data_IF_097537942166
#
_entry.id   IF_097537942166
#
_cell.length_a   1.000
_cell.length_b   1.000
_cell.length_c   1.000
_cell.angle_alpha   90.00
_cell.angle_beta   90.00
_cell.angle_gamma   90.00
#
_symmetry.space_group_name_H-M   'P 1'
#
loop_
_entity.id
_entity.type
_entity.pdbx_description
1 polymer ?
#
# COMPACT_ATOMS: atom_id res chain seq x y z
N UNK A 1 12.91 3.61 -12.44
CA UNK A 1 12.97 3.31 -10.98
C UNK A 1 13.46 2.37 -10.27
N UNK A 2 13.06 2.94 -8.84
CA UNK A 2 13.96 2.23 -7.34
C UNK A 2 13.51 0.93 -7.24
N UNK A 3 14.51 0.06 -6.44
CA UNK A 3 14.30 -1.16 -5.92
C UNK A 3 14.66 -1.16 -4.75
N UNK A 4 13.57 -1.34 -3.10
CA UNK A 4 14.74 -1.62 -2.29
C UNK A 4 14.41 -2.89 -1.51
N UNK A 5 15.26 -3.41 -0.88
CA UNK A 5 14.94 -4.72 0.12
C UNK A 5 14.95 -4.05 1.63
N UNK A 6 14.59 -4.54 2.49
CA UNK A 6 14.38 -4.71 3.61
C UNK A 6 14.16 -6.64 4.57
N UNK A 7 15.27 -6.81 5.20
CA UNK A 7 15.47 -7.71 5.69
C UNK A 7 15.59 -8.20 7.33
N UNK A 8 14.97 -9.35 7.85
CA UNK A 8 15.45 -9.28 8.69
C UNK A 8 14.51 -10.57 9.71
N UNK A 9 14.41 -10.74 11.35
CA UNK A 9 13.72 -11.52 11.85
C UNK A 9 12.63 -10.63 12.62
N UNK A 10 11.41 -10.97 12.47
CA UNK A 10 10.21 -10.13 12.79
C UNK A 10 10.37 -8.62 12.78
N UNK A 11 11.14 -7.94 12.65
CA UNK A 11 11.57 -6.54 12.01
C UNK A 11 12.23 -6.43 10.67
N UNK A 12 11.39 -6.00 10.06
CA UNK A 12 11.91 -6.19 8.46
C UNK A 12 12.81 -4.73 8.50
N UNK A 13 14.32 -4.78 8.49
CA UNK A 13 15.25 -3.13 8.33
C UNK A 13 15.70 -2.85 7.28
N UNK A 14 15.54 -1.65 6.09
CA UNK A 14 16.36 -1.02 5.17
C UNK A 14 17.36 -2.06 4.88
N UNK A 15 17.92 -3.20 3.78
CA UNK A 15 18.74 -3.69 3.92
C UNK A 15 19.71 -3.92 2.26
N UNK A 16 18.72 -2.69 1.39
CA UNK A 16 20.10 -2.06 0.06
C UNK A 16 18.84 -1.69 -0.53
N UNK A 17 19.23 -0.88 -1.75
CA UNK A 17 18.95 -0.10 -2.75
C UNK A 17 19.25 -0.21 -3.89
N UNK A 18 18.56 -0.38 -5.00
CA UNK A 18 19.33 0.26 -6.65
C UNK A 18 18.25 0.95 -7.21
N UNK A 19 18.79 1.25 -8.59
CA UNK A 19 17.36 1.82 -9.60
C UNK A 19 17.61 0.72 -10.82
N UNK A 20 16.63 0.92 -11.46
CA UNK A 20 16.45 0.13 -13.06
C UNK A 20 17.08 0.77 -14.17
N UNK A 21 17.99 0.29 -15.17
CA UNK A 21 18.05 1.04 -16.26
C UNK A 21 17.21 1.29 -17.26
N UNK A 22 17.45 1.70 -18.34
CA UNK A 22 16.56 2.17 -19.12
C UNK A 22 15.48 1.01 -19.68
N UNK A 23 16.37 -0.12 -19.77
CA UNK A 23 15.57 -1.16 -20.31
C UNK A 23 14.37 -1.85 -18.90
N UNK A 24 14.84 -1.44 -17.94
CA UNK A 24 14.03 -1.95 -16.52
C UNK A 24 14.47 -2.72 -15.76
N UNK A 25 16.13 -3.27 -16.32
CA UNK A 25 16.47 -4.21 -15.05
C UNK A 25 17.09 -3.64 -14.36
N UNK A 26 17.58 -4.65 -13.21
CA UNK A 26 18.45 -4.39 -12.05
C UNK A 26 19.05 -5.09 -11.03
N UNK A 27 20.20 -5.02 -10.66
CA UNK A 27 20.90 -5.67 -9.97
C UNK A 27 20.80 -5.52 -8.22
N UNK A 28 20.20 -5.69 -7.32
CA UNK A 28 19.79 -6.08 -5.72
C UNK A 28 21.00 -6.69 -5.30
N UNK A 29 21.88 -6.40 -4.48
CA UNK A 29 22.93 -6.75 -3.46
C UNK A 29 22.42 -6.32 -1.98
N UNK A 30 21.78 -7.34 -0.86
CA UNK A 30 21.80 -6.95 0.24
C UNK A 30 22.02 -7.55 1.18
N UNK A 31 22.29 -7.58 2.36
CA UNK A 31 22.80 -7.91 3.77
C UNK A 31 21.23 -8.69 3.82
N UNK A 32 21.62 -10.04 4.17
CA UNK A 32 20.49 -10.75 5.47
C UNK A 32 20.94 -10.00 6.49
N UNK A 33 19.70 -9.76 7.70
CA UNK A 33 19.67 -9.16 8.90
C UNK A 33 20.40 -9.81 9.61
N UNK A 34 20.40 -9.69 10.92
CA UNK A 34 20.78 -9.24 12.12
C UNK A 34 21.79 -10.87 12.66
N UNK A 35 21.19 -12.09 11.98
CA UNK A 35 21.53 -13.44 12.34
C UNK A 35 21.80 -14.43 10.84
N UNK A 36 23.08 -14.72 10.93
CA UNK A 36 22.88 -14.75 9.05
C UNK A 36 23.15 -15.96 9.44
N UNK A 37 23.40 -17.03 10.70
CA UNK A 37 22.85 -18.16 10.67
C UNK A 37 20.87 -19.28 10.84
N UNK A 38 20.60 -18.14 10.44
CA UNK A 38 19.00 -18.67 11.31
C UNK A 38 18.33 -18.08 9.30
N UNK A 39 17.23 -18.55 9.31
CA UNK A 39 16.24 -17.64 8.09
C UNK A 39 15.84 -16.90 8.38
N UNK A 40 15.91 -15.61 8.03
CA UNK A 40 15.47 -14.50 7.91
C UNK A 40 14.02 -13.91 6.58
N UNK A 41 13.55 -13.19 6.68
CA UNK A 41 12.58 -12.88 5.77
C UNK A 41 12.98 -11.69 5.36
N UNK A 42 12.95 -11.62 3.86
CA UNK A 42 13.20 -10.44 3.22
C UNK A 42 11.49 -9.99 2.30
N UNK A 43 11.59 -8.54 2.12
CA UNK A 43 10.69 -7.98 0.87
C UNK A 43 11.68 -7.21 0.24
N UNK A 44 11.82 -7.23 -1.14
CA UNK A 44 11.80 -6.44 -1.67
C UNK A 44 10.91 -5.97 -2.81
N UNK A 45 10.94 -4.53 -2.95
CA UNK A 45 10.00 -3.94 -3.41
C UNK A 45 10.25 -3.14 -4.75
N UNK A 46 10.22 -2.47 -5.45
CA UNK A 46 9.76 -2.09 -6.17
C UNK A 46 8.97 -0.62 -6.04
N UNK A 47 9.28 0.95 -6.20
CA UNK A 47 8.21 2.02 -6.51
C UNK A 47 8.75 2.81 -7.32
N UNK A 48 7.59 2.88 -8.45
CA UNK A 48 7.89 4.00 -9.51
C UNK A 48 6.89 4.85 -9.23
N UNK A 49 7.23 6.77 -9.21
CA UNK A 49 6.07 7.20 -8.84
C UNK A 49 4.77 7.43 -9.90
N UNK A 50 3.54 7.18 -9.59
CA UNK A 50 2.50 7.52 -10.47
C UNK A 50 2.09 5.49 -10.64
N UNK A 51 2.44 4.75 -10.44
CA UNK A 51 2.53 2.96 -10.36
C UNK A 51 2.81 2.87 -9.37
N UNK A 52 1.56 1.04 -9.57
CA UNK A 52 2.10 0.09 -8.16
C UNK A 52 2.32 -1.16 -8.67
N UNK A 53 2.82 -2.33 -7.94
CA UNK A 53 3.15 -3.51 -8.67
C UNK A 53 1.69 -4.32 -8.35
N UNK A 54 1.44 -5.32 -9.83
CA UNK A 54 0.15 -5.80 -9.95
C UNK A 54 0.49 -7.14 -8.89
N UNK A 55 1.01 -7.60 -8.43
CA UNK A 55 1.16 -8.42 -7.35
C UNK A 55 0.81 -7.82 -5.84
N UNK A 56 0.69 -6.69 -5.61
CA UNK A 56 0.94 -6.22 -4.31
C UNK A 56 2.22 -6.74 -3.33
N UNK A 57 3.37 -6.43 -3.87
CA UNK A 57 4.51 -6.72 -3.59
C UNK A 57 4.88 -8.37 -3.35
N UNK A 58 3.96 -9.23 -3.35
CA UNK A 58 3.73 -10.37 -2.88
C UNK A 58 5.12 -11.25 -3.42
N UNK A 59 5.42 -11.19 -4.63
CA UNK A 59 6.66 -11.60 -5.61
C UNK A 59 8.27 -11.11 -4.69
N UNK A 60 8.41 -10.19 -4.11
CA UNK A 60 8.79 -9.95 -2.93
C UNK A 60 9.12 -10.28 -1.73
N UNK A 61 7.99 -11.11 -1.46
CA UNK A 61 7.79 -11.74 -0.27
C UNK A 61 9.16 -12.90 -0.30
N UNK A 62 10.47 -12.77 0.33
CA UNK A 62 11.81 -13.95 -0.06
C UNK A 62 11.70 -14.43 1.45
N UNK A 63 12.31 -15.76 1.61
CA UNK A 63 13.15 -16.17 2.80
C UNK A 63 14.81 -16.45 2.25
N UNK A 64 15.51 -15.43 3.01
CA UNK A 64 16.91 -15.53 2.94
C UNK A 64 17.44 -16.53 3.79
N UNK A 65 18.46 -17.68 3.39
CA UNK A 65 18.97 -18.74 4.29
C UNK A 65 20.61 -18.70 3.70
N UNK A 66 21.11 -19.40 4.41
CA UNK A 66 22.58 -19.36 4.63
C UNK A 66 22.69 -21.24 3.58
N UNK A 67 22.00 -21.97 4.13
CA UNK A 67 21.52 -23.33 3.57
C UNK A 67 20.17 -23.75 3.36
N UNK A 68 19.39 -24.22 2.41
CA UNK A 68 18.51 -25.08 2.20
C UNK A 68 17.75 -24.95 3.51
N UNK A 69 16.53 -25.09 3.41
CA UNK A 69 16.07 -25.38 4.80
C UNK A 69 15.99 -26.73 4.62
N UNK A 70 15.95 -27.69 5.61
CA UNK A 70 15.87 -29.32 5.67
C UNK A 70 14.79 -29.60 6.10
N UNK A 71 13.50 -29.29 6.82
CA UNK A 71 11.93 -29.09 6.80
C UNK A 71 11.46 -28.24 6.17
N UNK A 72 10.20 -28.97 6.10
CA UNK A 72 8.96 -28.57 5.40
C UNK A 72 8.46 -27.29 6.11
N UNK A 73 7.87 -26.31 5.41
CA UNK A 73 7.51 -24.79 6.19
C UNK A 73 6.16 -25.37 7.76
N UNK A 74 6.88 -23.94 8.07
CA UNK A 74 5.56 -24.46 9.73
C UNK A 74 4.39 -24.08 9.24
N UNK A 75 3.61 -25.05 9.79
CA UNK A 75 2.00 -25.08 9.54
C UNK A 75 1.41 -23.74 9.78
N UNK A 76 1.03 -23.13 8.54
CA UNK A 76 0.37 -21.94 8.48
C UNK A 76 0.97 -20.61 8.12
N UNK A 77 2.56 -20.66 8.25
CA UNK A 77 3.20 -20.04 7.39
C UNK A 77 2.97 -19.83 5.74
N UNK A 78 2.60 -18.80 4.92
CA UNK A 78 2.56 -18.44 3.51
C UNK A 78 3.80 -19.59 3.19
N UNK A 79 3.74 -19.83 1.89
CA UNK A 79 5.21 -20.52 1.53
C UNK A 79 5.63 -19.01 0.76
N UNK A 80 6.91 -18.86 1.17
CA UNK A 80 7.96 -18.53 0.66
C UNK A 80 9.12 -18.66 0.14
N UNK A 81 9.33 -18.34 -0.96
CA UNK A 81 10.73 -18.57 -1.98
C UNK A 81 11.93 -18.40 -0.80
N UNK A 82 12.57 -19.23 -0.49
CA UNK A 82 13.66 -19.21 -0.41
C UNK A 82 15.02 -19.28 -1.29
N UNK A 83 15.75 -17.77 -1.09
CA UNK A 83 16.85 -17.86 -1.85
C UNK A 83 18.12 -17.95 -0.72
N UNK A 84 18.94 -18.46 -1.54
CA UNK A 84 20.51 -18.82 -0.63
C UNK A 84 21.49 -17.88 -1.08
N UNK A 85 22.69 -17.21 0.42
CA UNK A 85 23.17 -16.04 0.02
C UNK A 85 24.47 -16.65 -0.94
N UNK A 86 24.52 -15.68 -1.82
CA UNK A 86 25.39 -15.83 -2.64
C UNK A 86 24.72 -16.11 -4.15
N UNK A 87 23.73 -17.09 -4.38
CA UNK A 87 23.06 -17.73 -5.33
C UNK A 87 22.05 -16.36 -5.79
N UNK A 88 22.14 -16.10 -7.16
CA UNK A 88 21.07 -14.65 -7.93
C UNK A 88 19.82 -15.19 -7.99
N UNK A 89 19.02 -14.64 -7.65
CA UNK A 89 17.66 -15.09 -8.53
C UNK A 89 17.12 -14.00 -8.96
N UNK A 90 16.35 -14.41 -10.30
CA UNK A 90 15.30 -13.01 -11.29
C UNK A 90 14.04 -13.31 -10.40
N UNK A 91 13.92 -11.51 -10.25
CA UNK A 91 12.63 -10.85 -9.58
C UNK A 91 11.76 -10.15 -10.81
N UNK A 92 10.67 -10.73 -10.96
CA UNK A 92 10.44 -9.71 -12.19
C UNK A 92 8.96 -9.32 -11.83
N UNK A 93 9.23 -7.95 -11.61
CA UNK A 93 7.72 -6.53 -11.40
C UNK A 93 7.25 -6.29 -12.44
N UNK A 94 5.48 -6.19 -12.74
CA UNK A 94 5.04 -6.02 -13.30
C UNK A 94 4.64 -4.47 -12.85
N UNK A 95 4.76 -3.40 -12.79
CA UNK A 95 4.12 -2.14 -12.82
C UNK A 95 3.17 -1.37 -13.66
N UNK A 96 1.72 -1.63 -12.96
CA UNK A 96 0.89 -0.73 -13.69
C UNK A 96 0.44 0.57 -12.97
N UNK A 97 -0.20 1.70 -13.54
CA UNK A 97 -0.66 3.02 -13.73
C UNK A 97 -1.42 3.27 -12.46
N UNK A 98 -1.01 3.88 -11.23
CA UNK A 98 -1.71 3.77 -10.20
C UNK A 98 -3.14 5.01 -10.31
N UNK A 99 -3.54 4.86 -9.31
CA UNK A 99 -4.89 6.32 -9.06
C UNK A 99 -4.08 7.34 -8.14
N UNK A 100 -4.28 8.45 -8.02
CA UNK A 100 -4.01 9.73 -6.79
C UNK A 100 -5.49 10.06 -6.46
N UNK A 101 -5.21 9.90 -5.42
CA UNK A 101 -6.79 10.41 -4.43
C UNK A 101 -6.49 11.49 -3.60
N UNK A 102 -7.11 12.31 -4.19
CA UNK A 102 -6.83 13.54 -3.45
C UNK A 102 -8.62 13.84 -2.16
N UNK A 103 -8.48 13.49 -1.04
CA UNK A 103 -9.60 13.46 -0.05
C UNK A 103 -9.68 15.00 0.49
N UNK A 104 -10.92 15.22 0.79
CA UNK A 104 -11.56 16.39 1.62
C UNK A 104 -12.49 15.80 2.66
N UNK A 105 -11.78 16.10 3.82
CA UNK A 105 -12.43 15.57 4.77
C UNK A 105 -13.78 16.65 5.61
N UNK A 106 -14.93 16.07 5.99
CA UNK A 106 -16.04 17.50 6.31
C UNK A 106 -16.53 16.87 7.74
N UNK A 107 -16.47 17.64 8.87
CA UNK A 107 -17.45 16.92 10.22
C UNK A 107 -18.76 16.84 10.44
N UNK A 108 -19.65 17.24 9.18
CA UNK A 108 -20.97 17.86 8.83
C UNK A 108 -20.89 17.94 7.26
N UNK A 109 -21.89 17.75 7.10
CA UNK A 109 -23.06 18.21 5.83
C UNK A 109 -22.51 19.73 5.72
N UNK A 110 -21.67 20.65 4.79
CA UNK A 110 -21.99 22.41 5.24
C UNK A 110 -20.58 22.57 5.94
N UNK A 111 -19.80 22.07 6.64
CA UNK A 111 -18.86 22.74 7.38
C UNK A 111 -17.39 21.93 6.95
N UNK A 112 -16.77 22.88 6.57
CA UNK A 112 -15.48 22.57 5.18
C UNK A 112 -13.99 22.29 5.93
N UNK A 113 -13.79 22.62 7.57
CA UNK A 113 -12.46 21.56 7.79
C UNK A 113 -12.76 21.25 9.31
N UNK A 114 -11.29 19.91 8.76
CA UNK A 114 -11.70 19.20 10.08
C UNK A 114 -9.73 18.85 10.25
N UNK A 115 -8.89 19.86 10.14
CA UNK A 115 -7.83 19.87 10.39
C UNK A 115 -7.35 18.92 11.96
N UNK A 116 -5.83 18.58 11.26
CA UNK A 116 -5.32 17.54 12.23
C UNK A 116 -5.68 16.13 12.80
N UNK A 117 -6.68 15.59 11.89
CA UNK A 117 -7.49 14.27 11.33
C UNK A 117 -6.83 13.41 11.17
N UNK A 118 -6.59 12.40 11.90
CA UNK A 118 -6.07 11.44 11.61
C UNK A 118 -7.54 10.06 10.71
N UNK A 119 -7.15 9.83 9.38
CA UNK A 119 -7.82 9.40 8.54
C UNK A 119 -6.97 7.99 8.53
N UNK A 120 -7.47 6.56 8.57
CA UNK A 120 -6.54 5.87 7.65
C UNK A 120 -7.10 4.81 6.51
N UNK A 121 -6.39 5.08 5.60
CA UNK A 121 -7.05 4.28 4.35
C UNK A 121 -6.79 2.68 4.37
N UNK A 122 -7.48 1.90 3.98
CA UNK A 122 -7.81 0.65 3.98
C UNK A 122 -8.40 -0.08 2.68
N UNK A 123 -8.01 -1.21 2.07
CA UNK A 123 -8.18 -2.44 1.81
C UNK A 123 -8.03 -3.52 1.69
N UNK A 124 -8.74 -5.11 1.11
CA UNK A 124 -8.69 -6.12 1.58
C UNK A 124 -7.75 -6.81 1.21
N UNK A 125 -6.76 -6.31 0.16
CA UNK A 125 -5.90 -7.26 -0.96
C UNK A 125 -4.56 -6.26 -0.62
N UNK A 126 -4.17 -5.76 0.07
CA UNK A 126 -2.72 -5.11 0.60
C UNK A 126 -1.40 -5.61 0.73
N UNK A 127 -0.36 -5.98 0.08
CA UNK A 127 0.39 -6.31 0.71
C UNK A 127 0.91 -6.86 1.99
N UNK A 128 1.71 -7.74 2.27
CA UNK A 128 1.67 -8.45 3.60
C UNK A 128 2.07 -7.60 4.97
N UNK A 129 0.88 -7.82 5.80
CA UNK A 129 0.77 -7.16 6.94
C UNK A 129 0.35 -6.09 7.70
N UNK A 130 -0.28 -5.50 6.46
CA UNK A 130 -1.75 -4.79 7.01
C UNK A 130 -2.46 -4.43 5.82
N UNK A 131 -3.88 -4.71 6.04
CA UNK A 131 -4.88 -4.03 5.28
C UNK A 131 -5.14 -2.50 4.95
N UNK A 132 -4.07 -1.38 5.20
CA UNK A 132 -3.93 -1.00 4.97
C UNK A 132 -2.64 0.31 4.15
N UNK A 133 -3.30 1.09 3.19
CA UNK A 133 -2.50 1.99 2.22
C UNK A 133 -1.74 2.52 3.28
N UNK A 134 -2.39 3.54 4.63
CA UNK A 134 -1.64 4.51 5.01
C UNK A 134 -2.51 5.09 6.11
N UNK A 135 -1.63 5.82 6.74
CA UNK A 135 -2.52 7.04 7.62
C UNK A 135 -1.91 7.97 7.41
N UNK A 136 -3.12 8.72 7.45
CA UNK A 136 -3.22 10.15 6.88
C UNK A 136 -3.89 11.69 7.63
N UNK A 137 -3.27 12.52 7.64
CA UNK A 137 -3.10 13.67 8.99
C UNK A 137 -3.91 14.62 8.17
N UNK A 138 -5.37 15.47 8.23
CA UNK A 138 -5.68 16.21 7.62
C UNK A 138 -5.02 17.64 7.68
N UNK A 139 -4.84 18.68 6.58
CA UNK A 139 -4.34 19.84 6.86
C UNK A 139 -5.24 21.18 7.24
N UNK A 140 -5.01 21.93 7.32
CA UNK A 140 -5.81 23.30 7.53
C UNK A 140 -7.44 23.03 6.74
N UNK A 141 -7.24 22.54 5.30
CA UNK A 141 -8.28 22.92 4.74
C UNK A 141 -9.08 21.47 4.87
N UNK A 142 -8.98 20.54 5.91
CA UNK A 142 -9.35 18.92 5.65
C UNK A 142 -8.72 18.12 5.14
N UNK A 143 -7.84 18.54 4.19
CA UNK A 143 -7.27 17.97 3.09
C UNK A 143 -6.32 16.90 3.02
N UNK A 144 -5.98 15.60 2.48
CA UNK A 144 -4.80 15.21 2.56
C UNK A 144 -5.13 14.17 0.87
N UNK A 145 -3.65 13.83 0.59
CA UNK A 145 -3.34 12.83 -0.47
C UNK A 145 -2.88 11.77 -0.59
N UNK A 146 -3.36 10.53 -1.32
CA UNK A 146 -2.48 9.40 -0.84
C UNK A 146 -2.53 9.11 -2.64
N UNK A 147 -1.04 9.04 -2.82
CA UNK A 147 -0.34 8.37 -4.19
C UNK A 147 -0.34 7.14 -4.31
N UNK A 148 -0.05 6.64 -5.50
CA UNK A 148 0.26 5.03 -5.80
C UNK A 148 -0.08 4.42 -5.56
N UNK A 149 -1.90 4.85 -5.26
CA UNK A 149 -3.16 4.03 -4.90
C UNK A 149 -3.52 2.72 -6.33
N UNK A 150 -3.45 1.30 -5.81
CA UNK A 150 -4.00 0.26 -6.67
C UNK A 150 -5.11 0.01 -6.91
N UNK A 151 -5.52 0.04 -8.70
CA UNK A 151 -6.62 0.01 -8.68
C UNK A 151 -7.83 -0.89 -8.28
N UNK A 152 -8.62 -0.80 -7.03
CA UNK A 152 -8.91 -1.81 -6.10
C UNK A 152 -9.83 -1.26 -5.44
N UNK A 153 -10.92 -1.72 -4.35
CA UNK A 153 -11.68 -1.37 -3.41
C UNK A 153 -11.20 -1.03 -2.27
N UNK A 154 -11.33 0.36 -1.63
CA UNK A 154 -10.60 0.97 -0.32
C UNK A 154 -11.82 1.15 0.53
N UNK A 155 -11.68 1.42 1.70
CA UNK A 155 -12.50 1.98 2.86
C UNK A 155 -11.74 2.96 3.31
N UNK A 156 -12.10 4.10 4.43
CA UNK A 156 -11.73 4.62 5.07
C UNK A 156 -12.18 4.75 6.61
N UNK A 157 -11.14 4.71 7.72
CA UNK A 157 -11.53 4.41 8.67
C UNK A 157 -10.94 5.73 9.32
N UNK A 158 -11.59 6.27 11.16
CA UNK A 158 -11.05 7.44 11.28
C UNK A 158 -11.56 6.87 13.23
N UNK A 159 -10.57 8.02 14.02
CA UNK A 159 -11.77 7.67 14.98
C UNK A 159 -13.02 8.75 15.55
N UNK A 160 -13.67 8.30 15.90
CA UNK A 160 -15.15 8.76 16.64
C UNK A 160 -15.17 8.77 18.59
N UNK A 161 -14.26 8.36 19.03
CA UNK A 161 -14.10 8.79 20.76
C UNK A 161 -12.43 7.33 21.06
N UNK A 162 -12.67 7.66 22.51
CA UNK A 162 -11.33 6.91 23.40
C UNK A 162 -11.35 5.40 22.77
N UNK A 163 -12.46 4.61 21.88
CA UNK A 163 -12.20 3.14 21.75
C UNK A 163 -13.37 2.90 21.04
N UNK A 164 -13.68 3.68 19.64
CA UNK A 164 -14.25 3.46 18.58
C UNK A 164 -13.71 4.39 16.94
N UNK A 165 -13.58 3.22 16.42
CA UNK A 165 -13.34 4.13 14.90
C UNK A 165 -14.83 3.65 14.20
N UNK A 166 -14.44 4.86 13.11
CA UNK A 166 -16.31 4.63 11.90
C UNK A 166 -15.37 4.09 11.06
N UNK A 167 -16.11 3.48 10.15
CA UNK A 167 -15.65 3.09 9.01
C UNK A 167 -16.50 3.60 7.68
N UNK A 168 -16.26 3.57 6.97
CA UNK A 168 -16.94 4.29 5.37
C UNK A 168 -17.33 3.13 5.15
N UNK A 169 -18.56 3.71 3.77
CA UNK A 169 -18.72 2.91 2.96
C UNK A 169 -17.40 2.69 1.72
N UNK A 170 -17.11 1.52 0.92
CA UNK A 170 -16.40 0.93 -0.30
C UNK A 170 -16.16 1.84 -0.95
N UNK A 171 -14.98 1.92 -1.76
CA UNK A 171 -15.03 2.90 -2.56
C UNK A 171 -13.76 2.34 -3.65
N UNK A 172 -14.68 1.66 -4.92
CA UNK A 172 -13.88 1.45 -5.90
C UNK A 172 -13.10 2.49 -6.88
N UNK A 173 -11.45 2.12 -6.79
CA UNK A 173 -10.81 2.73 -8.32
C UNK A 173 -10.74 1.81 -8.94
N UNK A 174 -10.82 2.18 -10.35
CA UNK A 174 -11.11 1.40 -11.43
C UNK A 174 -9.93 1.84 -12.92
N UNK A 175 -9.30 3.20 -12.76
CA UNK A 175 -9.15 3.61 -13.70
C UNK A 175 -7.50 4.39 -13.20
N UNK A 176 -6.33 4.58 -14.09
CA UNK A 176 -5.22 5.27 -13.36
C UNK A 176 -5.47 6.95 -13.68
N UNK A 177 -5.20 7.52 -12.66
CA UNK A 177 -5.34 9.13 -12.66
C UNK A 177 -5.52 10.02 -11.44
N UNK A 178 -6.27 11.15 -11.78
CA UNK A 178 -6.98 11.86 -10.47
C UNK A 178 -8.24 11.30 -10.01
N UNK A 179 -8.43 11.09 -8.85
CA UNK A 179 -10.10 11.27 -7.94
C UNK A 179 -9.74 12.24 -6.99
N UNK A 180 -11.25 12.69 -7.06
CA UNK A 180 -11.57 13.80 -5.69
C UNK A 180 -12.50 12.77 -5.16
N UNK A 181 -12.40 12.51 -3.71
CA UNK A 181 -13.09 11.67 -2.64
C UNK A 181 -13.22 12.60 -1.00
N UNK A 182 -14.63 12.63 -1.35
CA UNK A 182 -15.04 13.17 -0.08
C UNK A 182 -15.42 12.18 1.00
N UNK A 183 -15.05 12.81 2.28
CA UNK A 183 -15.28 12.07 3.67
C UNK A 183 -16.50 13.29 4.48
N UNK A 184 -17.40 12.23 4.90
CA UNK A 184 -18.52 13.22 5.66
C UNK A 184 -18.78 12.56 6.74
N UNK A 185 -17.93 13.27 8.38
CA UNK A 185 -18.21 12.55 9.48
C UNK A 185 -19.68 13.09 9.80
N UNK A 186 -20.57 12.46 10.43
CA UNK A 186 -21.62 12.82 10.66
C UNK A 186 -22.00 12.91 12.08
N UNK A 187 -21.52 13.40 12.85
CA UNK A 187 -21.82 13.91 14.29
C UNK A 187 -23.11 13.49 15.48
N UNK A 188 -24.00 13.80 14.78
CA UNK A 188 -25.31 14.14 15.02
C UNK A 188 -25.37 13.09 16.81
N UNK A 189 -26.32 13.83 17.34
CA UNK A 189 -25.95 13.01 18.83
C UNK A 189 -26.49 11.48 18.63
N UNK A 190 -27.01 10.54 18.15
CA UNK A 190 -27.40 9.41 18.09
C UNK A 190 -26.52 8.48 17.02
N UNK A 191 -25.88 8.72 16.28
CA UNK A 191 -25.74 8.24 14.94
C UNK A 191 -24.39 8.38 14.63
N UNK A 192 -22.97 8.36 14.90
CA UNK A 192 -22.09 8.54 14.22
C UNK A 192 -21.93 7.55 13.45
N UNK A 193 -21.61 8.40 12.00
CA UNK A 193 -21.33 7.68 10.81
C UNK A 193 -20.31 8.28 10.26
N UNK A 194 -19.52 7.46 9.19
CA UNK A 194 -18.65 7.68 8.15
C UNK A 194 -18.92 7.96 6.89
N UNK A 195 -18.97 8.56 5.93
CA UNK A 195 -19.71 8.20 4.25
C UNK A 195 -18.60 8.94 3.38
N UNK A 196 -18.57 7.99 2.47
CA UNK A 196 -17.40 8.24 1.53
C UNK A 196 -17.99 8.14 0.12
N UNK A 197 -17.33 9.45 -0.66
CA UNK A 197 -18.00 9.34 -2.16
C UNK A 197 -16.49 10.28 -2.78
N UNK A 198 -17.23 9.77 -3.99
CA UNK A 198 -16.15 9.86 -4.99
C UNK A 198 -16.58 11.32 -5.52
N UNK A 199 -16.37 12.19 -6.26
CA UNK A 199 -16.98 13.59 -6.45
C UNK A 199 -16.37 13.76 -7.57
N UNK A 200 -15.25 13.72 -8.29
CA UNK A 200 -14.69 13.70 -9.53
C UNK A 200 -13.52 12.30 -9.91
N UNK A 201 -13.84 11.98 -11.05
CA UNK A 201 -13.15 10.88 -11.49
C UNK A 201 -12.40 10.72 -12.63
N UNK A 202 -10.79 10.19 -13.10
CA UNK A 202 -10.23 10.10 -14.14
C UNK A 202 -11.40 9.97 -15.28
N UNK A 203 -11.18 10.09 -16.83
CA UNK A 203 -11.92 9.74 -17.63
C UNK A 203 -11.87 8.20 -17.92
N UNK A 204 -12.95 7.71 -18.47
CA UNK A 204 -12.65 6.38 -18.73
C UNK A 204 -11.98 6.26 -19.88
N UNK A 205 -10.59 5.82 -19.94
CA UNK A 205 -9.79 5.72 -20.86
C UNK A 205 -10.49 4.43 -22.13
N UNK A 206 -11.46 4.01 -22.03
CA UNK A 206 -12.33 3.34 -23.24
C UNK A 206 -13.50 3.90 -23.99
N UNK A 207 -13.89 4.97 -23.04
CA UNK A 207 -14.92 5.78 -23.66
C UNK A 207 -14.57 6.80 -24.47
N UNK A 208 -13.64 7.68 -24.46
CA UNK A 208 -12.86 8.44 -25.16
C UNK A 208 -11.87 7.55 -26.14
N UNK A 209 -12.13 6.54 -26.92
CA UNK A 209 -11.46 5.56 -28.07
C UNK A 209 -12.61 5.28 -29.03
N UNK A 210 -14.06 5.71 -28.80
CA UNK A 210 -15.27 6.00 -29.66
C UNK A 210 -14.69 7.03 -30.92
N UNK A 211 -14.58 6.71 -32.18
CA UNK A 211 -14.67 7.62 -33.04
C UNK A 211 -16.42 8.16 -33.40
#
# INVERSE_FOLDING_TARGET
MVVWASSGYGTLRPAGETTTDEDGNYRLSFAGGLMPFLPQDAIVSPRKDGYYEKGGHRRGILQIAAKAPVDAPRKGSAPRRTVLLHQPVRLDFVMLPAATVTVRVKDRPGWWSVKNRKVIVRGRELPPGASVVGTFTTDREGMFVVEDVPLKSYWFTAAAGRARSLRSNELKFTNPGRYEVEIVFDRRWRKKKLTARVVSSPPDPLASAKP
#
